data_IF_068593680801
#
_entry.id   IF_068593680801
#
_cell.length_a   1.000
_cell.length_b   1.000
_cell.length_c   1.000
_cell.angle_alpha   90.00
_cell.angle_beta   90.00
_cell.angle_gamma   90.00
#
_symmetry.space_group_name_H-M   'P 1'
#
loop_
_entity.id
_entity.type
_entity.pdbx_description
1 polymer ?
#
# COMPACT_ATOMS: atom_id res chain seq x y z
N UNK A 1 -12.09 -2.82 -0.14
CA UNK A 1 -11.08 -3.33 0.49
C UNK A 1 -10.76 -4.39 -1.03
N UNK A 2 -11.21 -5.58 -1.02
CA UNK A 2 -10.90 -6.78 -1.85
C UNK A 2 -9.92 -6.63 -3.35
N UNK A 3 -10.90 -5.53 -3.76
CA UNK A 3 -10.78 -4.98 -5.10
C UNK A 3 -9.04 -4.09 -5.22
N UNK A 4 -8.76 -3.02 -4.04
CA UNK A 4 -7.73 -2.62 -4.01
C UNK A 4 -6.78 -3.46 -3.03
N UNK A 5 -7.23 -4.48 -2.62
CA UNK A 5 -5.84 -5.80 -2.38
C UNK A 5 -5.32 -6.42 -3.59
N UNK A 6 -6.60 -6.33 -4.50
CA UNK A 6 -6.11 -7.45 -5.77
C UNK A 6 -5.12 -6.59 -6.63
N UNK A 7 -5.81 -5.37 -6.86
CA UNK A 7 -5.36 -4.35 -7.71
C UNK A 7 -3.52 -3.88 -7.19
N UNK A 8 -3.53 -3.62 -6.34
CA UNK A 8 -2.15 -3.54 -5.77
C UNK A 8 -1.06 -4.67 -5.35
N UNK A 9 -1.55 -6.14 -5.04
CA UNK A 9 -1.09 -7.43 -5.62
C UNK A 9 -0.80 -7.74 -7.44
N UNK A 10 -1.82 -6.92 -7.72
CA UNK A 10 -1.02 -6.83 -9.38
C UNK A 10 -0.26 -5.98 -9.84
N UNK A 11 -0.50 -4.79 -9.57
CA UNK A 11 0.65 -3.69 -9.16
C UNK A 11 1.97 -4.21 -8.61
N UNK A 12 2.32 -5.11 -7.97
CA UNK A 12 3.30 -5.61 -7.21
C UNK A 12 3.98 -6.48 -7.91
N UNK A 13 3.50 -7.38 -8.86
CA UNK A 13 3.54 -8.06 -9.53
C UNK A 13 4.02 -7.94 -10.95
N UNK A 14 3.52 -6.77 -11.50
CA UNK A 14 4.02 -5.84 -12.70
C UNK A 14 5.36 -5.69 -12.49
N UNK A 15 5.31 -4.56 -11.11
CA UNK A 15 6.64 -3.97 -10.48
C UNK A 15 7.71 -4.77 -10.85
N UNK A 16 7.45 -6.30 -10.02
CA UNK A 16 8.34 -6.92 -10.24
C UNK A 16 8.91 -7.50 -11.57
N UNK A 17 8.52 -7.62 -12.39
CA UNK A 17 8.41 -7.33 -13.76
C UNK A 17 8.88 -6.73 -14.63
N UNK A 18 8.52 -5.40 -13.97
CA UNK A 18 9.41 -3.94 -14.89
C UNK A 18 10.74 -4.03 -14.17
N UNK A 19 10.91 -4.50 -13.46
CA UNK A 19 12.35 -4.84 -12.40
C UNK A 19 13.56 -5.45 -13.21
N UNK A 20 12.77 -6.72 -13.14
CA UNK A 20 13.26 -7.94 -14.14
C UNK A 20 13.31 -7.46 -15.60
N UNK A 21 12.85 -6.54 -16.36
CA UNK A 21 12.90 -5.95 -17.59
C UNK A 21 13.97 -4.89 -17.57
N UNK A 22 14.89 -4.81 -16.20
CA UNK A 22 15.41 -3.59 -15.93
C UNK A 22 15.60 -2.37 -16.01
N UNK A 23 13.99 -1.99 -15.58
CA UNK A 23 13.74 -0.68 -15.48
C UNK A 23 14.07 -0.17 -14.12
N UNK A 24 14.19 1.35 -14.06
CA UNK A 24 14.94 1.62 -12.24
C UNK A 24 13.43 1.75 -11.87
N UNK A 25 13.68 1.73 -10.58
CA UNK A 25 12.29 2.03 -9.38
C UNK A 25 11.99 3.24 -9.41
N UNK A 26 12.85 4.07 -9.69
CA UNK A 26 12.01 5.74 -9.47
C UNK A 26 11.79 5.89 -11.20
N UNK A 27 11.88 5.14 -11.93
CA UNK A 27 11.22 5.36 -12.96
C UNK A 27 9.79 4.60 -13.00
N UNK A 28 9.87 3.32 -12.78
CA UNK A 28 8.59 2.85 -12.41
C UNK A 28 7.51 3.67 -11.52
N UNK A 29 8.32 4.56 -10.89
CA UNK A 29 7.38 5.37 -9.62
C UNK A 29 6.95 6.56 -10.31
N UNK A 30 7.95 6.84 -11.41
CA UNK A 30 7.30 8.16 -12.11
C UNK A 30 6.33 8.10 -13.12
N UNK A 31 6.42 6.57 -14.11
CA UNK A 31 5.46 6.52 -15.29
C UNK A 31 4.25 6.18 -14.72
N UNK A 32 4.34 5.44 -13.11
CA UNK A 32 3.12 4.98 -12.32
C UNK A 32 2.11 6.50 -11.74
N UNK A 33 3.34 7.24 -11.65
CA UNK A 33 2.31 8.53 -11.05
C UNK A 33 2.14 9.69 -12.27
N UNK A 34 2.28 9.36 -13.30
CA UNK A 34 2.19 10.48 -14.68
C UNK A 34 0.90 9.78 -15.04
N UNK A 35 0.74 8.34 -15.03
CA UNK A 35 -0.25 7.83 -15.30
C UNK A 35 -1.93 7.93 -14.08
N UNK A 36 -1.23 7.95 -12.84
CA UNK A 36 -2.27 7.91 -11.67
C UNK A 36 -2.60 9.52 -12.37
N UNK A 37 -1.96 10.51 -12.45
CA UNK A 37 -2.24 11.92 -12.62
C UNK A 37 -3.13 12.35 -13.83
N UNK A 38 -2.91 11.21 -14.80
CA UNK A 38 -3.67 11.49 -16.31
C UNK A 38 -5.49 10.56 -15.39
N UNK A 39 -5.33 9.57 -15.12
CA UNK A 39 -6.59 9.20 -14.95
C UNK A 39 -7.49 9.41 -13.79
N UNK A 40 -6.60 10.11 -12.60
CA UNK A 40 -7.39 11.35 -11.60
C UNK A 40 -7.86 12.17 -12.70
N UNK A 41 -7.00 12.55 -13.43
CA UNK A 41 -7.72 14.14 -14.25
C UNK A 41 -9.27 13.79 -14.75
N UNK A 42 -9.24 12.81 -15.50
CA UNK A 42 -9.81 11.91 -16.31
C UNK A 42 -11.12 11.80 -15.38
N UNK A 43 -11.55 11.12 -14.15
CA UNK A 43 -12.12 10.79 -13.38
C UNK A 43 -13.19 12.30 -13.01
N UNK A 44 -11.84 13.37 -12.24
CA UNK A 44 -12.14 14.51 -12.27
C UNK A 44 -13.52 15.17 -12.84
N UNK A 45 -13.00 15.02 -14.17
CA UNK A 45 -13.71 15.81 -15.35
C UNK A 45 -14.99 15.23 -15.43
N UNK A 46 -15.26 13.86 -15.64
CA UNK A 46 -15.86 13.35 -15.76
C UNK A 46 -17.31 13.13 -14.57
N UNK A 47 -16.69 13.40 -13.44
CA UNK A 47 -17.40 13.63 -12.25
C UNK A 47 -17.72 15.22 -11.51
N UNK A 48 -17.14 16.16 -13.40
CA UNK A 48 -17.39 17.76 -12.41
C UNK A 48 -16.81 18.12 -11.10
N UNK A 49 -15.72 17.49 -10.66
CA UNK A 49 -15.40 18.17 -9.49
C UNK A 49 -14.12 19.05 -9.99
N UNK A 50 -13.85 20.08 -8.71
CA UNK A 50 -12.72 21.02 -8.82
C UNK A 50 -11.09 20.15 -8.67
N UNK A 51 -10.38 20.14 -9.56
CA UNK A 51 -9.38 19.31 -9.32
C UNK A 51 -8.53 19.75 -7.74
N UNK A 52 -8.34 20.93 -7.51
CA UNK A 52 -7.80 21.57 -6.39
C UNK A 52 -8.10 21.00 -5.25
N UNK A 53 -9.43 20.63 -4.66
CA UNK A 53 -10.38 20.50 -3.93
C UNK A 53 -10.56 21.40 -3.35
N UNK A 54 -11.19 21.63 -1.72
CA UNK A 54 -11.52 22.36 -0.88
C UNK A 54 -10.05 22.34 0.23
N UNK A 55 -9.79 21.02 0.68
CA UNK A 55 -8.87 21.35 1.96
C UNK A 55 -7.25 20.93 1.21
N UNK A 56 -6.72 21.89 0.76
CA UNK A 56 -5.94 21.73 -0.33
C UNK A 56 -4.56 21.51 0.50
N UNK A 57 -4.32 22.21 1.98
CA UNK A 57 -3.58 21.62 2.84
C UNK A 57 -3.37 20.41 3.21
N UNK A 58 -4.52 19.91 3.59
CA UNK A 58 -4.53 18.17 3.89
C UNK A 58 -4.50 17.65 2.80
N UNK A 59 -4.80 17.92 1.67
CA UNK A 59 -4.42 17.10 0.17
C UNK A 59 -3.12 16.53 0.08
N UNK A 60 -2.20 18.22 0.31
CA UNK A 60 -0.52 18.20 0.12
C UNK A 60 0.23 17.61 1.14
N UNK A 61 -0.66 17.80 2.61
CA UNK A 61 -0.03 16.45 3.53
C UNK A 61 0.02 15.26 3.21
N UNK A 62 -1.58 14.62 2.79
CA UNK A 62 -1.34 13.27 2.41
C UNK A 62 -0.25 12.82 1.12
N UNK A 63 -0.01 13.91 0.35
CA UNK A 63 0.74 13.38 -0.58
C UNK A 63 2.00 13.52 -0.15
N UNK A 64 2.44 14.16 0.61
CA UNK A 64 4.13 14.45 0.71
C UNK A 64 3.97 13.15 1.99
N UNK A 65 3.52 12.94 3.03
CA UNK A 65 3.35 11.65 3.95
C UNK A 65 3.20 10.31 3.27
N UNK A 66 2.44 10.69 2.04
CA UNK A 66 2.63 9.05 1.38
C UNK A 66 4.02 8.74 0.36
N UNK A 67 4.74 9.83 0.14
CA UNK A 67 5.65 10.15 -0.51
C UNK A 67 7.24 9.85 0.38
N UNK A 68 6.76 10.99 1.29
CA UNK A 68 7.90 10.26 2.58
C UNK A 68 7.64 8.64 2.90
N UNK A 69 6.77 8.35 3.20
CA UNK A 69 6.44 6.75 3.76
C UNK A 69 6.71 5.77 2.24
N UNK A 70 6.65 6.32 1.25
CA UNK A 70 6.86 5.12 -0.06
C UNK A 70 8.66 5.26 -0.01
N UNK A 71 9.16 6.16 -0.03
CA UNK A 71 10.99 6.77 -0.43
C UNK A 71 11.25 5.44 1.38
N UNK A 72 11.06 6.23 2.29
CA UNK A 72 11.53 4.99 3.85
C UNK A 72 11.19 3.63 3.56
N UNK A 73 10.08 3.11 3.12
CA UNK A 73 9.99 1.66 2.92
C UNK A 73 10.89 1.32 1.50
N UNK A 74 11.37 1.99 0.68
CA UNK A 74 12.41 1.68 -0.32
C UNK A 74 13.47 1.54 -0.18
N UNK A 75 13.59 2.76 1.06
CA UNK A 75 15.14 2.48 1.69
C UNK A 75 14.98 1.31 2.35
N UNK A 76 14.41 1.14 3.80
CA UNK A 76 14.26 -0.41 3.89
C UNK A 76 14.88 -1.60 3.61
N UNK A 77 13.33 -1.58 1.95
CA UNK A 77 13.74 -2.86 1.23
C UNK A 77 15.48 -3.16 0.07
N UNK A 78 15.83 -1.80 0.10
CA UNK A 78 16.74 -1.92 -0.31
C UNK A 78 17.82 -2.41 0.49
N UNK A 79 17.97 -1.80 2.08
CA UNK A 79 19.03 -2.04 3.01
C UNK A 79 18.88 -3.62 3.50
N UNK A 80 17.60 -3.99 3.84
CA UNK A 80 17.40 -5.17 4.92
C UNK A 80 16.58 -6.05 4.05
N UNK A 81 16.80 -7.45 4.71
CA UNK A 81 15.93 -8.76 4.03
C UNK A 81 14.85 -8.31 3.75
N UNK A 82 14.73 -8.64 2.53
CA UNK A 82 12.71 -8.06 2.14
C UNK A 82 11.82 -8.49 3.14
N UNK A 83 11.82 -9.97 3.34
CA UNK A 83 11.10 -10.10 4.66
C UNK A 83 10.80 -8.88 5.84
N UNK A 84 11.89 -9.13 6.15
CA UNK A 84 11.85 -7.80 7.36
C UNK A 84 11.26 -6.48 6.80
N UNK A 85 11.91 -5.78 5.73
CA UNK A 85 11.11 -5.09 4.99
C UNK A 85 9.85 -4.59 4.96
N UNK A 86 9.22 -6.14 4.24
CA UNK A 86 7.73 -6.28 4.35
C UNK A 86 7.09 -6.07 5.37
N UNK A 87 7.68 -7.36 6.64
CA UNK A 87 7.15 -6.91 7.79
C UNK A 87 6.84 -5.51 8.75
N UNK A 88 8.09 -4.72 8.61
CA UNK A 88 8.28 -3.54 8.87
C UNK A 88 7.33 -2.61 8.16
N UNK A 89 6.77 -2.62 6.86
CA UNK A 89 6.07 -1.95 6.18
C UNK A 89 4.45 -2.29 6.68
N UNK A 90 4.02 -3.72 6.72
CA UNK A 90 2.85 -4.43 6.98
C UNK A 90 2.56 -3.70 8.63
N UNK A 91 2.97 -3.06 9.50
CA UNK A 91 2.81 -2.39 10.49
C UNK A 91 2.12 -1.22 10.15
N UNK A 92 1.84 -0.81 9.09
CA UNK A 92 1.21 0.47 8.73
C UNK A 92 -0.75 0.53 8.98
N UNK A 93 -1.38 -0.82 9.30
CA UNK A 93 -2.59 -0.83 9.91
C UNK A 93 -3.19 -1.12 11.45
N UNK A 94 -2.06 -1.11 12.01
CA UNK A 94 -1.53 -0.81 13.21
C UNK A 94 -1.44 0.85 13.56
N UNK A 95 -0.48 1.20 12.94
CA UNK A 95 -0.27 3.01 13.36
C UNK A 95 -2.02 3.57 12.58
N UNK A 96 -2.38 3.27 11.35
CA UNK A 96 -3.58 3.63 11.31
C UNK A 96 -4.67 3.22 12.30
N UNK A 97 -5.02 1.94 12.67
CA UNK A 97 -5.68 2.13 13.31
C UNK A 97 -5.39 3.05 15.06
N UNK A 98 -4.00 3.60 15.61
CA UNK A 98 -3.91 4.12 16.38
C UNK A 98 -4.29 5.68 16.18
N UNK A 99 -3.61 5.67 15.18
CA UNK A 99 -3.56 7.75 14.45
C UNK A 99 -5.47 7.65 14.64
N UNK A 100 -5.98 6.55 13.81
CA UNK A 100 -7.28 6.92 13.72
C UNK A 100 -8.29 7.29 15.12
N UNK A 101 -7.79 6.49 16.32
CA UNK A 101 -8.36 6.27 17.29
C UNK A 101 -8.07 7.84 18.08
N UNK A 102 -6.62 8.34 18.29
CA UNK A 102 -6.24 9.40 18.21
C UNK A 102 -6.90 10.75 17.81
N UNK A 103 -6.66 10.89 16.41
CA UNK A 103 -6.82 11.97 15.94
C UNK A 103 -8.40 11.76 15.21
N UNK A 104 -9.43 10.56 15.16
CA UNK A 104 -10.48 10.94 14.31
C UNK A 104 -11.77 10.28 15.66
N UNK A 105 -11.16 10.01 16.65
CA UNK A 105 -11.51 9.58 17.70
C UNK A 105 -12.63 8.10 17.12
N UNK A 106 -12.21 7.37 16.41
CA UNK A 106 -12.26 5.98 15.64
C UNK A 106 -11.98 4.98 16.65
N UNK A 107 -13.03 4.35 17.07
CA UNK A 107 -12.81 3.24 18.11
C UNK A 107 -11.95 1.89 17.13
N UNK A 108 -11.50 1.19 17.10
CA UNK A 108 -11.16 0.16 16.72
C UNK A 108 -11.88 -1.28 17.05
N UNK A 109 -12.98 -1.94 16.38
CA UNK A 109 -13.78 -3.03 17.07
C UNK A 109 -12.84 -3.84 17.23
N UNK A 110 -13.84 -5.06 18.41
CA UNK A 110 -13.28 -6.21 18.99
C UNK A 110 -12.54 -6.62 17.28
N UNK A 111 -13.32 -7.08 16.71
CA UNK A 111 -13.38 -7.82 15.63
C UNK A 111 -11.91 -7.25 14.42
N UNK A 112 -11.84 -5.92 14.74
CA UNK A 112 -10.83 -5.31 13.56
C UNK A 112 -9.40 -5.74 14.41
N UNK A 113 -9.66 -5.59 15.82
CA UNK A 113 -8.34 -5.65 16.57
C UNK A 113 -7.71 -7.31 16.30
N UNK A 114 -9.02 -8.25 16.53
CA UNK A 114 -8.87 -9.85 16.03
C UNK A 114 -8.27 -9.97 14.44
N UNK A 115 -8.48 -9.23 14.17
CA UNK A 115 -8.03 -9.11 12.07
C UNK A 115 -6.66 -9.07 12.14
N UNK A 116 -6.28 -7.92 12.73
CA UNK A 116 -5.43 -7.05 13.08
C UNK A 116 -3.95 -7.90 13.71
N UNK A 117 -4.28 -8.31 15.01
CA UNK A 117 -3.71 -9.79 15.80
C UNK A 117 -2.93 -10.69 14.89
N UNK A 118 -4.61 -11.59 14.13
CA UNK A 118 -4.34 -12.83 13.29
C UNK A 118 -3.35 -12.70 12.34
N UNK A 119 -3.66 -11.70 11.62
CA UNK A 119 -2.92 -10.97 10.20
C UNK A 119 -1.06 -11.15 10.61
N UNK A 120 -0.88 -10.08 11.79
CA UNK A 120 0.40 -10.10 12.41
C UNK A 120 0.93 -11.22 12.10
N UNK A 121 0.30 -12.69 13.24
CA UNK A 121 0.67 -13.76 13.93
C UNK A 121 0.65 -14.32 11.93
N UNK A 122 -0.04 -14.49 11.21
CA UNK A 122 0.21 -14.70 10.11
C UNK A 122 1.19 -14.66 9.50
N UNK A 123 1.46 -13.16 9.21
CA UNK A 123 2.73 -12.08 8.56
C UNK A 123 4.00 -12.72 9.43
N UNK A 124 4.04 -13.23 10.45
CA UNK A 124 5.13 -13.74 11.33
C UNK A 124 5.74 -14.94 11.02
N UNK A 125 4.44 -16.16 10.81
CA UNK A 125 4.24 -17.25 10.36
C UNK A 125 5.07 -17.27 8.92
N UNK A 126 4.98 -16.50 8.01
CA UNK A 126 5.60 -16.40 6.78
C UNK A 126 6.67 -15.98 6.38
N UNK A 127 7.39 -14.91 7.24
CA UNK A 127 8.57 -14.27 7.05
C UNK A 127 9.48 -15.41 8.43
N UNK A 128 9.01 -15.81 9.34
CA UNK A 128 9.93 -16.97 10.25
C UNK A 128 10.91 -18.18 9.67
N UNK A 129 10.50 -18.47 8.35
CA UNK A 129 11.56 -19.25 7.79
C UNK A 129 13.08 -18.27 7.29
N UNK A 130 12.77 -17.11 7.01
CA UNK A 130 14.18 -16.03 6.61
C UNK A 130 14.78 -15.70 7.88
N UNK A 131 14.40 -15.67 9.05
CA UNK A 131 14.72 -16.06 10.56
C UNK A 131 15.35 -16.47 11.10
N UNK A 132 15.04 -17.81 10.25
CA UNK A 132 15.37 -19.03 11.16
C UNK A 132 16.82 -19.90 10.64
N UNK A 133 16.67 -19.22 9.14
CA UNK A 133 17.95 -19.58 8.53
C UNK A 133 19.42 -18.84 9.07
N UNK A 134 20.46 -19.40 9.09
CA UNK A 134 22.23 -19.26 10.30
C UNK A 134 22.57 -18.25 9.83
N UNK A 135 22.11 -17.55 8.61
CA UNK A 135 22.58 -15.63 8.86
C UNK A 135 22.70 -15.00 10.11
N UNK A 136 23.00 -14.51 11.32
CA UNK A 136 22.89 -13.58 12.32
C UNK A 136 22.74 -12.05 11.42
N UNK A 137 22.31 -12.02 10.47
CA UNK A 137 21.98 -10.29 10.14
C UNK A 137 21.83 -9.44 10.99
N UNK A 138 23.00 -8.83 11.75
CA UNK A 138 22.64 -8.01 12.42
C UNK A 138 21.63 -6.55 11.65
N UNK A 139 20.06 -6.36 11.83
CA UNK A 139 19.41 -5.43 11.37
C UNK A 139 19.98 -4.40 11.28
N UNK A 140 20.26 -3.69 10.44
CA UNK A 140 21.18 -2.14 10.50
C UNK A 140 20.01 -1.48 10.88
N UNK A 141 20.27 -0.53 12.09
CA UNK A 141 19.19 0.44 12.96
C UNK A 141 18.60 1.41 11.99
N UNK A 142 19.61 1.84 11.41
CA UNK A 142 19.01 2.99 10.14
C UNK A 142 17.70 2.32 9.02
N UNK A 143 17.73 1.15 8.33
CA UNK A 143 16.80 0.77 7.74
C UNK A 143 15.88 0.03 8.46
N UNK A 144 15.75 -0.38 9.64
CA UNK A 144 14.79 -0.35 10.53
C UNK A 144 13.74 0.59 11.00
N UNK A 145 14.69 1.65 11.30
CA UNK A 145 14.01 2.81 11.98
C UNK A 145 12.73 3.22 10.11
N UNK A 146 13.61 3.45 8.76
CA UNK A 146 13.30 3.70 8.18
C UNK A 146 12.21 2.86 7.65
N UNK A 147 12.14 1.92 7.55
CA UNK A 147 11.15 0.82 7.49
C UNK A 147 9.75 1.33 8.50
N UNK A 148 10.07 1.31 9.73
CA UNK A 148 8.95 1.66 10.57
C UNK A 148 8.38 3.14 10.37
N UNK A 149 9.43 4.25 10.62
CA UNK A 149 9.00 5.39 9.79
C UNK A 149 8.21 5.26 8.29
N UNK A 150 8.43 4.68 7.19
CA UNK A 150 7.83 4.24 6.63
C UNK A 150 6.29 4.05 6.26
N UNK A 151 6.11 2.95 7.72
CA UNK A 151 5.08 2.44 8.02
C UNK A 151 3.84 3.20 8.68
N UNK A 152 4.44 4.28 9.78
CA UNK A 152 4.17 5.32 10.47
C UNK A 152 3.57 6.23 9.60
N UNK A 153 4.45 6.79 8.43
CA UNK A 153 4.00 7.41 7.43
C UNK A 153 2.59 6.91 6.59
N UNK A 154 2.55 6.15 6.20
CA UNK A 154 1.60 5.36 5.84
C UNK A 154 0.23 5.33 6.57
N UNK A 155 0.40 5.49 7.81
CA UNK A 155 -0.56 5.55 8.87
C UNK A 155 -1.02 6.79 8.73
N UNK A 156 -0.16 7.34 8.34
CA UNK A 156 -0.59 8.94 8.64
C UNK A 156 -1.28 9.78 7.63
N UNK A 157 -0.61 8.45 6.18
CA UNK A 157 -1.43 8.85 5.05
C UNK A 157 -3.18 8.31 4.69
N UNK A 158 -2.78 7.38 5.25
CA UNK A 158 -4.16 6.68 5.65
C UNK A 158 -5.21 7.49 6.59
N UNK A 159 -4.96 7.54 7.49
CA UNK A 159 -5.76 8.59 8.49
C UNK A 159 -5.99 10.25 7.76
N UNK A 160 -4.96 10.94 6.79
CA UNK A 160 -5.53 11.83 6.06
C UNK A 160 -6.42 11.71 4.71
N UNK A 161 -6.28 10.17 4.53
CA UNK A 161 -7.49 9.88 3.41
C UNK A 161 -8.89 9.88 4.26
N UNK A 162 -8.83 9.22 4.96
CA UNK A 162 -9.85 8.55 6.00
C UNK A 162 -10.76 10.42 6.17
N UNK A 163 -10.21 11.37 6.89
CA UNK A 163 -10.43 12.56 7.04
C UNK A 163 -11.12 13.61 5.73
N UNK A 164 -10.52 13.48 4.60
CA UNK A 164 -10.65 13.97 3.43
C UNK A 164 -11.56 13.58 2.56
N UNK A 165 -12.16 12.17 2.72
CA UNK A 165 -12.98 11.63 2.39
C UNK A 165 -14.68 11.87 2.85
N UNK A 166 -14.24 12.49 3.90
CA UNK A 166 -15.74 13.31 4.19
C UNK A 166 -15.98 14.72 3.50
N UNK A 167 -14.62 14.97 2.71
CA UNK A 167 -15.50 16.61 2.34
C UNK A 167 -14.49 16.93 0.72
N UNK A 168 -13.62 15.60 0.50
CA UNK A 168 -13.35 15.62 -0.92
C UNK A 168 -13.75 14.47 -1.82
N UNK A 169 -13.85 14.88 -3.05
CA UNK A 169 -14.04 13.43 -3.89
C UNK A 169 -13.00 12.41 -3.81
N UNK A 170 -12.66 11.11 -4.06
CA UNK A 170 -11.72 10.05 -3.91
C UNK A 170 -10.80 10.39 -4.94
N UNK A 171 -11.55 10.68 -6.13
CA UNK A 171 -10.25 11.15 -7.40
C UNK A 171 -9.40 12.50 -7.03
N UNK A 172 -9.95 13.74 -6.62
CA UNK A 172 -8.98 14.52 -6.22
C UNK A 172 -7.84 14.21 -4.90
N UNK A 173 -8.32 13.33 -3.72
CA UNK A 173 -7.68 13.14 -2.39
C UNK A 173 -6.56 12.00 -3.39
N UNK A 174 -6.58 10.76 -4.49
CA UNK A 174 -5.81 10.30 -5.35
C UNK A 174 -4.81 11.02 -6.38
N UNK A 175 -5.43 12.00 -6.52
CA UNK A 175 -4.60 13.14 -7.15
C UNK A 175 -3.26 13.48 -7.00
N UNK A 176 -3.53 14.50 -5.06
CA UNK A 176 -2.31 14.30 -4.51
C UNK A 176 -1.15 14.00 -4.28
N UNK A 177 -1.10 12.78 -4.55
CA UNK A 177 -0.05 11.65 -4.02
C UNK A 177 0.74 11.48 -5.11
N UNK A 178 0.59 10.87 -6.26
CA UNK A 178 1.53 11.05 -7.37
C UNK A 178 2.00 12.62 -7.97
N UNK A 179 0.91 13.55 -7.96
CA UNK A 179 1.84 15.14 -8.38
C UNK A 179 3.06 15.26 -7.07
N UNK A 180 2.80 14.58 -5.75
CA UNK A 180 4.18 14.89 -4.96
C UNK A 180 4.90 13.72 -5.97
N UNK A 181 4.97 12.65 -6.00
CA UNK A 181 6.03 11.74 -6.63
C UNK A 181 6.55 12.12 -7.47
N UNK A 182 5.68 12.48 -8.75
CA UNK A 182 6.16 13.44 -10.25
C UNK A 182 7.78 13.96 -9.99
N UNK A 183 7.98 15.00 -9.01
CA UNK A 183 9.03 15.58 -8.72
C UNK A 183 9.89 15.47 -7.95
N UNK A 184 9.64 14.20 -7.03
CA UNK A 184 10.30 13.82 -6.07
C UNK A 184 11.13 12.64 -7.00
N UNK A 185 10.44 11.54 -7.48
CA UNK A 185 11.46 10.63 -8.41
C UNK A 185 12.20 11.30 -9.43
N UNK A 186 11.90 12.56 -9.93
CA UNK A 186 12.90 13.15 -10.99
C UNK A 186 14.30 13.55 -10.35
N UNK A 187 13.88 14.44 -8.97
CA UNK A 187 14.81 14.84 -8.79
C UNK A 187 15.84 14.10 -7.64
N UNK A 188 15.24 12.35 -7.49
CA UNK A 188 15.77 11.22 -6.61
C UNK A 188 16.71 10.35 -7.96
N UNK A 189 16.06 10.06 -9.18
CA UNK A 189 16.15 9.17 -9.86
C UNK A 189 16.47 9.43 -11.35
N UNK A 190 15.95 10.58 -11.58
CA UNK A 190 16.07 10.96 -12.94
C UNK A 190 17.11 10.79 -14.05
N UNK A 191 18.30 10.93 -13.43
CA UNK A 191 19.39 10.94 -14.40
C UNK A 191 19.40 8.96 -14.88
N UNK A 192 19.46 7.94 -13.62
CA UNK A 192 19.17 6.95 -14.21
C UNK A 192 18.33 6.24 -14.94
N UNK A 193 17.12 7.35 -15.31
CA UNK A 193 16.34 6.83 -16.28
C UNK A 193 16.60 6.21 -17.73
N UNK A 194 16.44 5.06 -17.65
CA UNK A 194 16.34 4.21 -19.49
C UNK A 194 15.41 4.21 -20.32
N UNK A 195 15.48 3.88 -21.47
CA UNK A 195 14.36 3.87 -22.61
C UNK A 195 13.69 2.28 -22.61
N UNK A 196 12.72 2.34 -21.81
CA UNK A 196 11.94 0.63 -21.83
C UNK A 196 11.51 0.17 -23.44
N UNK A 197 11.86 -1.39 -23.04
CA UNK A 197 11.57 -2.10 -25.08
C UNK A 197 9.93 -2.07 -24.21
N UNK A 198 9.35 -2.36 -26.01
CA UNK A 198 7.81 -2.35 -26.43
C UNK A 198 7.19 -2.78 -25.07
N UNK A 199 7.48 -4.42 -24.17
CA UNK A 199 7.15 -4.91 -23.36
C UNK A 199 7.02 -4.01 -21.85
N UNK A 200 8.10 -3.64 -21.75
CA UNK A 200 7.99 -2.46 -20.52
C UNK A 200 7.35 -1.75 -20.47
N UNK A 201 6.92 -0.99 -21.61
CA UNK A 201 5.63 -0.33 -21.49
C UNK A 201 4.34 -0.53 -21.78
N UNK A 202 4.02 -1.59 -21.93
CA UNK A 202 2.50 -2.11 -21.22
C UNK A 202 2.73 -2.57 -19.87
N UNK A 203 3.99 -3.21 -19.60
CA UNK A 203 4.29 -3.69 -18.12
C UNK A 203 3.56 -2.58 -17.32
N UNK A 204 4.75 -1.09 -17.47
CA UNK A 204 4.62 0.21 -17.07
C UNK A 204 2.99 0.98 -16.92
N UNK A 205 2.84 0.50 -18.33
CA UNK A 205 1.02 1.24 -18.62
C UNK A 205 0.30 0.48 -17.25
N UNK A 206 0.16 -1.06 -17.07
CA UNK A 206 -0.18 -1.57 -16.14
C UNK A 206 -0.01 -1.78 -14.78
N UNK A 207 1.11 -0.95 -14.52
CA UNK A 207 1.02 -0.70 -13.01
C UNK A 207 0.51 0.96 -12.65
N UNK A 208 0.80 1.57 -13.76
CA UNK A 208 0.10 2.88 -13.97
C UNK A 208 -1.30 2.75 -13.51
N UNK A 209 -2.49 1.67 -14.15
CA UNK A 209 -4.04 1.39 -14.19
C UNK A 209 -4.26 0.72 -12.99
N UNK A 210 -3.37 -0.27 -12.25
CA UNK A 210 -3.75 -0.89 -10.83
C UNK A 210 -3.33 -0.02 -9.99
N UNK A 211 -2.53 0.49 -10.12
CA UNK A 211 -2.02 1.57 -9.07
C UNK A 211 -3.17 2.13 -8.83
N UNK A 212 -3.70 3.16 -9.45
CA UNK A 212 -5.06 3.72 -9.48
C UNK A 212 -6.49 3.41 -9.16
N UNK A 213 -6.43 2.63 -9.60
CA UNK A 213 -7.78 0.90 -9.63
C UNK A 213 -7.36 1.11 -8.00
N UNK A 214 -6.37 0.60 -7.21
CA UNK A 214 -6.18 -0.28 -6.17
C UNK A 214 -6.38 1.30 -5.16
N UNK A 215 -5.58 2.58 -5.22
CA UNK A 215 -6.29 3.82 -4.69
C UNK A 215 -7.23 4.39 -4.68
N UNK A 216 -7.84 4.17 -5.56
CA UNK A 216 -9.61 4.55 -5.94
C UNK A 216 -10.20 4.07 -4.73
N UNK A 217 -10.26 2.47 -5.22
CA UNK A 217 -10.66 1.49 -4.41
C UNK A 217 -10.51 1.42 -3.19
N UNK A 218 -9.58 1.53 -2.13
CA UNK A 218 -9.08 2.09 -0.89
C UNK A 218 -9.57 3.54 -0.40
N UNK A 219 -9.60 4.73 -0.95
CA UNK A 219 -10.44 5.66 -1.16
C UNK A 219 -11.23 5.55 -0.55
N UNK A 220 -12.23 4.89 -1.54
CA UNK A 220 -14.31 4.59 -1.48
C UNK A 220 -14.46 4.23 -0.13
N UNK A 221 -13.31 2.86 -0.08
CA UNK A 221 -13.56 1.90 0.90
C UNK A 221 -13.21 2.66 2.56
N UNK A 222 -12.71 3.82 2.35
CA UNK A 222 -12.74 4.67 3.38
C UNK A 222 -13.64 5.64 3.37
N UNK A 223 -14.22 5.99 2.77
CA UNK A 223 -15.42 6.67 2.50
C UNK A 223 -16.78 5.79 3.00
N UNK A 224 -16.61 4.77 3.04
CA UNK A 224 -18.04 3.59 3.95
C UNK A 224 -17.62 3.10 5.49
N UNK A 225 -16.12 3.01 5.45
CA UNK A 225 -15.81 1.95 6.83
C UNK A 225 -14.32 2.80 7.14
N UNK A 226 -14.33 2.96 8.46
CA UNK A 226 -12.99 3.28 9.15
C UNK A 226 -12.31 3.31 8.90
N UNK A 227 -11.11 3.60 9.42
CA UNK A 227 -9.86 3.66 8.93
C UNK A 227 -8.99 2.37 9.60
N UNK A 228 -9.43 2.12 10.53
CA UNK A 228 -8.87 0.93 11.07
C UNK A 228 -9.27 -0.16 10.68
N UNK A 229 -10.33 -0.32 10.12
CA UNK A 229 -11.19 -1.45 9.01
C UNK A 229 -10.68 -1.46 7.71
N UNK A 230 -11.01 -0.55 7.38
CA UNK A 230 -10.49 -0.63 5.93
C UNK A 230 -8.92 -1.20 5.43
N UNK A 231 -7.63 -0.72 6.26
CA UNK A 231 -6.43 -1.00 6.30
C UNK A 231 -6.01 -2.21 7.03
N UNK A 232 -7.31 -2.37 8.01
CA UNK A 232 -6.82 -3.97 8.27
C UNK A 232 -7.03 -5.19 7.32
N UNK A 233 -8.20 -4.89 6.61
CA UNK A 233 -8.11 -5.53 5.39
C UNK A 233 -7.55 -5.70 4.12
N UNK A 234 -6.71 -4.83 4.69
CA UNK A 234 -4.99 -4.42 3.06
C UNK A 234 -4.71 -5.48 3.18
N UNK A 235 -4.11 -6.59 4.65
CA UNK A 235 -3.42 -7.81 4.63
C UNK A 235 -3.74 -8.69 3.71
N UNK A 236 -4.96 -9.20 3.24
CA UNK A 236 -5.28 -10.13 2.03
C UNK A 236 -4.17 -9.78 0.63
N UNK A 237 -3.84 -8.81 0.75
CA UNK A 237 -2.92 -8.44 -0.30
C UNK A 237 -1.85 -9.06 -0.41
N UNK A 238 -1.15 -9.83 0.95
CA UNK A 238 -0.37 -10.46 0.90
C UNK A 238 -0.42 -12.09 0.61
N UNK A 239 -1.75 -12.33 1.12
CA UNK A 239 -2.07 -13.28 0.17
C UNK A 239 -2.47 -13.50 -1.20
N UNK A 240 -3.12 -12.59 -1.93
CA UNK A 240 -3.15 -12.43 -3.40
C UNK A 240 -1.60 -12.45 -3.90
N UNK A 241 -0.48 -11.64 -3.22
CA UNK A 241 0.92 -11.74 -3.98
C UNK A 241 1.56 -12.88 -3.86
N UNK A 242 0.98 -13.63 -3.04
CA UNK A 242 1.60 -14.67 -2.73
C UNK A 242 0.94 -15.59 -3.98
N UNK A 243 -0.36 -15.74 -4.00
CA UNK A 243 -0.80 -16.42 -5.26
C UNK A 243 -0.65 -16.21 -6.61
N UNK A 244 -0.18 -14.72 -6.81
CA UNK A 244 0.47 -14.22 -7.99
C UNK A 244 1.71 -14.49 -7.86
N UNK A 245 2.56 -14.70 -7.14
CA UNK A 245 3.89 -15.02 -7.15
C UNK A 245 3.85 -16.48 -7.33
N UNK A 246 2.85 -17.74 -6.86
CA UNK A 246 3.06 -18.78 -7.62
C UNK A 246 2.52 -19.23 -9.02
N UNK A 247 1.34 -17.76 -9.11
CA UNK A 247 0.81 -18.30 -10.84
C UNK A 247 2.01 -17.63 -12.04
N UNK A 248 2.39 -16.78 -11.63
CA UNK A 248 3.24 -15.83 -12.57
C UNK A 248 4.94 -16.07 -12.33
N UNK A 249 5.48 -16.25 -11.44
CA UNK A 249 6.46 -16.51 -10.84
C UNK A 249 7.47 -17.77 -10.79
N UNK A 250 6.50 -18.97 -10.74
CA UNK A 250 6.88 -20.57 -10.14
C UNK A 250 7.41 -20.05 -8.52
N UNK A 251 7.21 -18.93 -8.23
CA UNK A 251 7.43 -19.70 -6.56
C UNK A 251 6.19 -20.26 -5.58
N UNK A 252 6.22 -21.49 -5.74
CA UNK A 252 5.65 -22.31 -4.58
C UNK A 252 5.92 -21.80 -3.19
N UNK A 253 4.54 -21.46 -2.93
CA UNK A 253 4.68 -20.73 -1.44
C UNK A 253 5.00 -22.36 -0.27
N UNK A 254 6.08 -22.08 0.29
CA UNK A 254 6.03 -23.19 1.81
C UNK A 254 5.28 -23.10 2.34
N UNK A 255 4.92 -23.76 3.25
CA UNK A 255 4.00 -24.62 4.25
C UNK A 255 4.04 -23.53 5.18
N UNK A 256 4.92 -22.52 5.62
CA UNK A 256 4.68 -21.66 6.67
C UNK A 256 4.03 -20.41 6.33
N UNK A 257 4.15 -20.11 4.51
CA UNK A 257 3.52 -18.92 3.58
C UNK A 257 1.95 -19.38 3.80
N UNK A 258 1.30 -20.49 3.68
CA UNK A 258 -0.23 -21.09 3.21
C UNK A 258 -0.18 -20.92 4.53
N UNK A 259 -0.09 -21.47 6.30
CA UNK A 259 -0.11 -21.39 7.63
C UNK A 259 -0.68 -19.55 7.39
N UNK A 260 0.64 -19.20 7.33
CA UNK A 260 0.14 -17.34 7.58
C UNK A 260 -0.70 -17.00 6.45
N UNK A 261 -0.88 -17.24 5.49
CA UNK A 261 -1.92 -16.91 4.32
C UNK A 261 -3.30 -17.10 5.03
N UNK A 262 -3.28 -18.53 5.47
CA UNK A 262 -4.99 -19.04 5.86
C UNK A 262 -5.10 -18.05 7.84
N UNK A 263 -4.27 -18.19 8.31
CA UNK A 263 -4.52 -16.91 9.85
C UNK A 263 -5.10 -15.48 9.19
N UNK A 264 -4.27 -14.90 8.33
CA UNK A 264 -5.06 -13.60 7.60
C UNK A 264 -6.34 -13.75 6.85
N UNK A 265 -6.34 -14.64 5.90
CA UNK A 265 -7.64 -14.96 5.63
C UNK A 265 -8.98 -15.23 6.52
N UNK A 266 -8.55 -15.71 7.76
CA UNK A 266 -9.28 -16.12 8.70
C UNK A 266 -9.88 -14.60 9.57
N UNK A 267 -8.68 -13.86 9.87
CA UNK A 267 -8.70 -12.76 10.34
C UNK A 267 -9.39 -11.59 9.63
N UNK A 268 -9.08 -11.38 8.55
CA UNK A 268 -10.50 -10.70 7.01
C UNK A 268 -11.98 -11.30 7.32
N UNK A 269 -12.37 -12.72 7.47
CA UNK A 269 -13.36 -13.32 7.90
C UNK A 269 -14.13 -12.83 8.75
N UNK A 270 -13.31 -13.12 9.96
CA UNK A 270 -13.88 -12.75 11.34
C UNK A 270 -13.96 -11.30 10.92
N UNK A 271 -13.33 -10.40 10.85
CA UNK A 271 -13.47 -8.83 10.69
C UNK A 271 -14.99 -8.77 9.64
N UNK A 272 -15.29 -9.11 8.51
CA UNK A 272 -16.71 -9.17 7.60
C UNK A 272 -17.90 -9.86 8.28
N UNK A 273 -18.01 -10.65 8.73
CA UNK A 273 -18.61 -11.26 9.71
C UNK A 273 -18.84 -10.52 11.02
N UNK A 274 -18.44 -10.44 11.69
CA UNK A 274 -18.39 -9.51 13.11
C UNK A 274 -18.84 -8.12 13.26
N UNK A 275 -19.37 -7.91 11.66
CA UNK A 275 -20.11 -6.40 11.67
C UNK A 275 -20.90 -6.28 12.53
N UNK A 276 -21.07 -4.95 13.04
CA UNK A 276 -22.61 -4.77 13.62
C UNK A 276 -23.56 -4.39 12.16
N UNK A 277 -24.47 -4.93 12.11
CA UNK A 277 -25.44 -4.32 11.33
C UNK A 277 -25.99 -2.91 11.77
N UNK A 278 -24.81 -1.94 10.92
CA UNK A 278 -25.47 -0.43 11.26
C UNK A 278 -27.14 -0.26 10.39
N UNK A 279 -27.51 -0.04 11.17
CA UNK A 279 -29.52 0.14 10.79
C UNK A 279 -28.96 0.93 9.34
N UNK A 280 -29.34 0.97 8.55
CA UNK A 280 -29.41 1.85 6.98
C UNK A 280 -30.44 2.75 7.47
#
# INVERSE_FOLDING_TARGET
>A
MLISAFAFALMSALVKEASLLGVPLLQIIFVRAVISVLLSLADIRRVGAHPLGHRRGLLLARGVSGFIALTSVFYAIIHLPIAAATMLHYMHPVFTALLAFIFLLERPTKATLMCIVLSLIGLGFMVAPLWLSEAPTRLAFWPVMAGLGGALGSGIAYTLVRKLVATEQPSVIVLYFPMVCIPGALLLGGADFVWPNAMGWWVLLGVGCFTQLGQLALTKAMQVDSASRATSLSYIQIVFAALLGWLFFAEVPALATQIGGALILLGAMVSAWLQPKEAR
#
